data_IF_897967057872
#
_entry.id   IF_897967057872
#
_cell.length_a   1.000
_cell.length_b   1.000
_cell.length_c   1.000
_cell.angle_alpha   90.00
_cell.angle_beta   90.00
_cell.angle_gamma   90.00
#
_symmetry.space_group_name_H-M   'P 1'
#
loop_
_entity.id
_entity.type
_entity.pdbx_description
1 polymer ?
#
# COMPACT_ATOMS: atom_id res chain seq x y z
N UNK A 1 -6.67 20.52 -4.07
CA UNK A 1 -7.78 19.74 -3.15
C UNK A 1 -6.80 18.74 -2.07
N UNK A 2 -6.56 19.22 -0.82
CA UNK A 2 -5.98 18.44 -0.11
C UNK A 2 -7.12 17.71 0.24
N UNK A 3 -7.65 16.36 -0.39
CA UNK A 3 -8.36 15.10 -0.01
C UNK A 3 -8.18 14.47 1.22
N UNK A 4 -9.13 14.29 2.12
CA UNK A 4 -8.63 13.48 3.32
C UNK A 4 -8.93 12.03 3.18
N UNK A 5 -7.90 10.93 3.24
CA UNK A 5 -7.85 9.68 3.43
C UNK A 5 -8.29 8.78 4.58
N UNK A 6 -9.46 8.13 4.74
CA UNK A 6 -9.31 7.41 5.81
C UNK A 6 -9.29 6.15 5.62
N UNK A 7 -8.88 5.15 6.73
CA UNK A 7 -8.78 3.72 6.69
C UNK A 7 -9.63 3.23 7.64
N UNK A 8 -10.08 1.94 7.40
CA UNK A 8 -11.07 1.52 8.64
C UNK A 8 -11.40 0.31 8.24
N UNK A 9 -11.52 -0.63 9.18
CA UNK A 9 -11.76 -2.14 9.21
C UNK A 9 -13.64 -2.52 9.15
N UNK A 10 -14.22 -1.80 9.88
CA UNK A 10 -15.65 -2.15 10.13
C UNK A 10 -16.39 -1.27 9.27
N UNK A 11 -16.49 -0.02 10.29
CA UNK A 11 -17.04 0.85 9.43
C UNK A 11 -16.59 2.46 10.55
N UNK A 12 -16.55 3.04 9.83
CA UNK A 12 -16.49 4.28 10.19
C UNK A 12 -17.44 5.63 10.16
N UNK A 13 -17.78 6.04 11.84
CA UNK A 13 -18.71 7.71 11.60
C UNK A 13 -18.23 8.57 10.59
N UNK A 14 -18.96 8.87 10.34
CA UNK A 14 -18.80 10.42 9.53
C UNK A 14 -19.30 11.77 9.96
N UNK A 15 -18.81 12.42 10.08
CA UNK A 15 -19.61 14.17 10.78
C UNK A 15 -18.39 14.76 10.27
N UNK A 16 -19.44 16.22 9.81
CA UNK A 16 -18.55 16.83 8.83
C UNK A 16 -18.70 18.37 10.05
N UNK A 17 -17.74 18.63 9.79
CA UNK A 17 -17.13 20.19 10.84
C UNK A 17 -16.92 21.66 9.62
N UNK A 18 -17.61 22.69 10.17
CA UNK A 18 -17.22 24.13 9.58
C UNK A 18 -16.82 25.12 10.69
N UNK A 19 -15.69 25.66 9.97
CA UNK A 19 -15.51 26.52 10.66
C UNK A 19 -16.20 27.66 10.66
N UNK A 20 -17.52 28.16 10.12
CA UNK A 20 -18.57 29.21 10.36
C UNK A 20 -19.82 27.73 10.87
N UNK A 21 -20.07 28.18 11.76
CA UNK A 21 -21.19 27.22 12.79
C UNK A 21 -22.29 27.90 11.94
N UNK A 22 -23.24 26.76 11.60
CA UNK A 22 -24.97 27.42 11.59
C UNK A 22 -24.78 27.12 9.76
N UNK A 23 -23.86 26.80 9.02
CA UNK A 23 -23.84 26.51 7.47
C UNK A 23 -24.30 25.25 7.41
N UNK A 24 -25.12 25.00 6.77
CA UNK A 24 -25.95 23.55 5.70
C UNK A 24 -24.64 22.63 4.94
N UNK A 25 -24.19 21.94 5.24
CA UNK A 25 -23.40 20.99 4.14
C UNK A 25 -23.91 19.83 3.36
N UNK A 26 -24.12 20.43 2.12
CA UNK A 26 -24.46 19.07 1.56
C UNK A 26 -23.65 18.05 1.06
N UNK A 27 -23.52 17.02 1.06
CA UNK A 27 -22.90 15.68 0.79
C UNK A 27 -23.51 14.72 -0.77
N UNK A 28 -22.26 14.18 -1.18
CA UNK A 28 -22.24 13.24 -2.17
C UNK A 28 -21.64 12.11 -1.99
N UNK A 29 -22.33 10.70 -1.48
CA UNK A 29 -21.66 9.65 -1.85
C UNK A 29 -21.19 8.80 -3.42
N UNK A 30 -20.43 8.45 -3.71
CA UNK A 30 -19.59 7.80 -4.97
C UNK A 30 -20.65 8.23 -6.16
N UNK A 31 -20.48 9.57 -6.17
CA UNK A 31 -20.96 10.49 -7.38
C UNK A 31 -22.37 10.22 -7.25
N UNK A 32 -22.93 9.97 -6.24
CA UNK A 32 -25.38 10.06 -6.33
C UNK A 32 -25.45 11.29 -6.17
N UNK A 33 -26.66 11.42 -5.35
CA UNK A 33 -27.03 12.58 -5.61
C UNK A 33 -26.80 13.70 -4.19
N UNK A 34 -26.38 14.72 -4.25
CA UNK A 34 -26.04 15.86 -3.03
C UNK A 34 -27.88 15.49 -2.35
N UNK A 35 -26.97 15.12 -0.76
CA UNK A 35 -28.29 15.12 0.24
C UNK A 35 -27.72 16.17 1.49
N UNK A 36 -28.43 16.61 2.19
CA UNK A 36 -28.35 17.71 3.21
C UNK A 36 -27.66 16.90 4.37
N UNK A 37 -26.49 17.14 5.26
CA UNK A 37 -26.39 16.68 6.55
C UNK A 37 -26.95 17.63 7.15
N UNK A 38 -27.80 15.99 7.97
CA UNK A 38 -28.50 16.42 9.21
C UNK A 38 -28.08 15.77 10.37
N UNK A 39 -27.21 14.51 10.34
CA UNK A 39 -26.85 13.59 11.31
C UNK A 39 -25.69 12.88 10.78
N UNK A 40 -24.84 12.57 12.05
CA UNK A 40 -23.51 11.54 11.42
C UNK A 40 -24.12 10.26 11.55
N UNK A 41 -23.81 9.58 10.21
CA UNK A 41 -24.00 8.57 9.98
C UNK A 41 -22.81 7.60 9.59
N UNK A 42 -22.92 5.94 9.47
CA UNK A 42 -21.62 5.38 9.18
C UNK A 42 -21.67 4.71 7.89
N UNK A 43 -20.35 4.83 7.38
CA UNK A 43 -19.60 3.85 5.88
C UNK A 43 -19.44 2.77 6.57
N UNK A 44 -20.00 1.49 5.59
CA UNK A 44 -19.22 0.43 6.27
C UNK A 44 -18.56 -0.63 4.76
N UNK A 45 -18.90 0.46 3.69
CA UNK A 45 -17.66 0.02 2.45
C UNK A 45 -16.85 1.34 2.55
N UNK A 46 -16.04 0.66 1.45
CA UNK A 46 -15.30 1.57 0.91
C UNK A 46 -16.51 2.96 0.53
N UNK A 47 -15.48 4.63 0.00
CA UNK A 47 -16.47 5.46 -0.27
C UNK A 47 -15.52 6.59 -0.85
N UNK A 48 -15.64 7.36 -1.80
CA UNK A 48 -15.66 8.89 -1.85
C UNK A 48 -16.94 9.74 -1.69
N UNK A 49 -16.61 10.63 -0.83
CA UNK A 49 -17.61 11.70 0.02
C UNK A 49 -17.09 12.90 -0.67
N UNK A 50 -18.41 13.68 -1.69
CA UNK A 50 -17.73 15.28 -2.11
C UNK A 50 -18.64 15.52 -1.38
N UNK A 51 -18.26 16.64 -0.68
CA UNK A 51 -18.82 18.03 -0.07
C UNK A 51 -18.67 19.33 -0.10
N UNK A 52 -19.50 20.07 0.23
CA UNK A 52 -19.14 21.60 0.58
C UNK A 52 -20.46 22.34 1.20
N UNK A 53 -20.43 23.32 1.56
CA UNK A 53 -20.86 24.15 2.38
C UNK A 53 -21.24 25.64 1.61
N UNK A 54 -22.30 25.83 2.00
CA UNK A 54 -22.55 27.21 1.09
C UNK A 54 -22.43 28.23 1.84
N UNK A 55 -21.54 29.23 1.24
CA UNK A 55 -21.16 30.40 1.31
C UNK A 55 -22.08 31.52 0.71
N UNK A 56 -23.07 32.45 0.90
CA UNK A 56 -23.31 33.34 0.00
C UNK A 56 -23.35 33.24 -1.37
N UNK A 57 -24.64 32.61 -1.75
CA UNK A 57 -25.01 32.45 -3.32
C UNK A 57 -23.67 32.40 -4.31
N UNK A 58 -22.49 32.58 -4.02
CA UNK A 58 -21.28 33.12 -4.86
C UNK A 58 -20.18 31.69 -5.02
N UNK A 59 -20.07 31.19 -3.86
CA UNK A 59 -19.11 30.08 -3.87
C UNK A 59 -18.99 28.85 -3.27
N UNK A 60 -19.00 27.46 -4.06
CA UNK A 60 -18.92 26.31 -3.08
C UNK A 60 -17.85 25.76 -3.33
N UNK A 61 -16.65 25.81 -2.58
CA UNK A 61 -15.62 24.74 -2.68
C UNK A 61 -15.92 23.35 -2.32
N UNK A 62 -15.58 22.75 -3.48
CA UNK A 62 -16.18 21.28 -3.81
C UNK A 62 -14.62 20.68 -2.81
N UNK A 63 -15.24 19.59 -1.70
CA UNK A 63 -14.00 19.13 -1.26
C UNK A 63 -14.27 17.53 -1.14
N UNK A 64 -13.27 16.81 -1.15
CA UNK A 64 -13.52 15.05 -1.45
C UNK A 64 -12.53 14.58 -0.51
N UNK A 65 -13.51 13.25 0.32
CA UNK A 65 -13.11 12.48 1.67
C UNK A 65 -12.94 11.20 0.51
N UNK A 66 -12.08 10.31 0.98
CA UNK A 66 -12.03 9.17 0.33
C UNK A 66 -11.69 8.35 1.50
N UNK A 67 -12.44 6.92 2.02
CA UNK A 67 -12.02 5.93 2.88
C UNK A 67 -12.99 4.71 1.94
N UNK A 68 -11.30 3.90 2.72
CA UNK A 68 -11.14 2.95 2.12
C UNK A 68 -11.04 1.48 3.62
N UNK A 69 -11.74 0.48 2.93
CA UNK A 69 -12.33 -0.40 4.09
C UNK A 69 -10.97 -1.50 3.77
N UNK A 70 -10.52 -1.73 5.55
CA UNK A 70 -9.63 -3.03 4.90
C UNK A 70 -10.60 -4.25 4.43
N UNK A 71 -9.45 -5.11 3.88
CA UNK A 71 -9.80 -6.45 3.68
C UNK A 71 -9.83 -7.64 5.16
N UNK A 72 -10.72 -7.78 5.19
CA UNK A 72 -10.89 -9.04 6.65
C UNK A 72 -10.27 -10.27 6.47
N UNK A 73 -10.32 -10.69 5.28
CA UNK A 73 -9.78 -12.08 5.19
C UNK A 73 -8.35 -12.12 5.26
N UNK A 74 -7.82 -11.42 5.22
CA UNK A 74 -6.30 -11.38 5.61
C UNK A 74 -5.49 -10.55 6.49
N UNK A 75 -4.53 -11.26 6.82
CA UNK A 75 -3.40 -10.00 7.74
C UNK A 75 -2.10 -9.88 7.41
N UNK A 76 -1.23 -9.12 7.57
CA UNK A 76 0.27 -9.23 7.22
C UNK A 76 1.01 -9.26 8.15
N UNK A 77 2.02 -9.68 8.42
CA UNK A 77 3.04 -10.11 9.65
C UNK A 77 4.41 -9.12 8.43
N UNK A 78 5.02 -8.53 9.78
CA UNK A 78 6.17 -8.24 9.19
C UNK A 78 7.43 -8.90 10.24
N UNK A 79 8.91 -9.38 9.88
CA UNK A 79 9.81 -9.51 10.18
C UNK A 79 10.62 -8.55 10.50
N UNK A 80 11.06 -7.37 9.27
CA UNK A 80 11.43 -6.24 9.42
C UNK A 80 10.75 -5.16 10.67
N UNK A 81 11.60 -4.50 10.46
CA UNK A 81 10.72 -3.21 11.33
C UNK A 81 10.94 -1.94 10.31
N UNK A 82 9.78 -1.35 9.94
CA UNK A 82 10.10 -0.12 8.83
C UNK A 82 10.49 1.34 9.53
N UNK A 83 10.92 1.92 9.27
CA UNK A 83 11.57 3.38 9.90
C UNK A 83 10.16 3.71 10.87
N UNK A 84 10.56 4.55 12.33
CA UNK A 84 9.08 5.31 12.37
C UNK A 84 8.48 6.75 11.96
N UNK A 85 9.64 7.10 10.86
CA UNK A 85 8.49 8.00 10.16
C UNK A 85 8.26 7.50 9.06
N UNK A 86 7.93 6.31 8.24
CA UNK A 86 8.00 5.93 7.37
C UNK A 86 6.70 4.29 7.52
N UNK A 87 5.84 4.55 8.71
CA UNK A 87 4.87 3.30 8.80
C UNK A 87 3.99 3.47 7.65
N UNK A 88 3.39 4.20 7.47
CA UNK A 88 1.90 4.25 6.38
C UNK A 88 0.59 3.77 7.38
N UNK A 89 1.02 3.62 8.56
CA UNK A 89 0.01 3.74 9.84
C UNK A 89 0.32 1.80 9.94
N UNK A 90 1.07 1.09 9.56
CA UNK A 90 1.52 -0.03 10.23
C UNK A 90 1.34 -1.38 9.30
N UNK A 91 1.18 -2.15 9.90
CA UNK A 91 1.84 -3.58 8.68
C UNK A 91 0.35 -3.85 7.92
N UNK A 92 -0.72 -3.38 8.10
CA UNK A 92 -2.40 -3.46 7.60
C UNK A 92 -2.32 -2.62 6.48
N UNK A 93 -1.30 -1.70 6.04
CA UNK A 93 -1.30 -0.76 5.13
C UNK A 93 -0.90 -1.06 3.98
N UNK A 94 -0.20 -2.41 3.98
CA UNK A 94 0.69 -3.32 2.76
C UNK A 94 -1.07 -4.24 1.90
N UNK A 95 -2.01 -3.87 2.71
CA UNK A 95 -2.97 -4.73 1.66
C UNK A 95 -4.68 -3.59 2.21
N UNK A 96 -4.14 -2.30 2.56
CA UNK A 96 -5.37 -1.77 2.05
C UNK A 96 -5.73 -0.79 0.95
N UNK A 97 -5.29 -1.15 -0.06
CA UNK A 97 -5.92 -0.88 -1.78
C UNK A 97 -5.52 0.77 -1.70
N UNK A 98 -4.47 1.46 -0.93
CA UNK A 98 -4.07 2.79 -1.29
C UNK A 98 -2.40 2.78 -1.85
N UNK A 99 -2.58 3.00 -3.00
CA UNK A 99 -1.40 2.56 -3.75
C UNK A 99 -0.57 3.88 -3.31
N UNK A 100 0.49 3.65 -3.34
CA UNK A 100 2.08 4.89 -2.90
C UNK A 100 1.99 5.97 -4.24
N UNK A 101 1.99 7.23 -4.07
CA UNK A 101 2.88 8.23 -5.32
C UNK A 101 4.21 8.15 -4.90
N UNK A 102 4.50 9.14 -6.12
CA UNK A 102 5.75 9.32 -6.57
C UNK A 102 6.58 10.72 -5.57
N UNK A 103 5.25 11.27 -4.42
CA UNK A 103 5.90 12.16 -3.39
C UNK A 103 5.08 11.15 -2.07
N UNK A 104 6.74 10.43 -1.82
CA UNK A 104 6.45 9.46 -0.54
C UNK A 104 6.34 10.34 0.45
N UNK A 105 6.55 11.47 0.75
CA UNK A 105 6.09 12.46 1.91
C UNK A 105 4.60 12.65 2.02
N UNK A 106 3.53 11.86 1.11
CA UNK A 106 2.61 11.79 1.86
C UNK A 106 1.67 10.66 2.69
N UNK A 107 3.10 9.72 2.64
CA UNK A 107 2.50 8.92 3.45
C UNK A 107 1.82 7.48 3.32
N UNK A 108 2.48 7.31 2.17
CA UNK A 108 1.43 6.00 1.74
C UNK A 108 2.54 4.75 1.39
N UNK A 109 3.34 5.28 1.94
CA UNK A 109 4.72 4.29 2.08
C UNK A 109 5.22 3.42 3.17
N UNK A 110 5.76 2.54 3.33
CA UNK A 110 6.36 2.04 4.20
C UNK A 110 8.14 2.07 3.43
N UNK A 111 8.74 2.71 5.10
CA UNK A 111 10.41 3.06 4.45
C UNK A 111 10.87 1.85 4.99
N UNK A 112 12.50 0.91 4.66
CA UNK A 112 12.73 0.11 5.76
C UNK A 112 14.48 0.52 5.50
N UNK A 113 15.29 0.75 6.28
CA UNK A 113 16.89 1.15 6.32
C UNK A 113 17.35 0.30 6.46
N UNK A 114 18.95 -0.01 5.78
CA UNK A 114 19.61 -0.44 5.69
C UNK A 114 19.18 -2.12 6.12
N UNK A 115 18.11 -2.27 5.95
CA UNK A 115 17.31 -4.33 6.23
C UNK A 115 16.89 -4.55 5.20
N UNK A 116 16.79 -5.85 5.13
CA UNK A 116 15.94 -6.63 3.64
C UNK A 116 14.53 -6.31 4.48
N UNK A 117 13.55 -6.99 3.59
CA UNK A 117 11.83 -6.42 4.11
C UNK A 117 11.73 -8.23 3.82
N UNK A 118 11.06 -8.74 4.89
CA UNK A 118 10.84 -10.05 5.22
C UNK A 118 9.13 -10.03 5.29
N UNK A 119 8.06 -9.91 4.84
CA UNK A 119 6.69 -9.38 5.18
C UNK A 119 5.89 -11.11 4.45
N UNK A 120 4.85 -11.70 5.37
CA UNK A 120 4.34 -12.81 5.49
C UNK A 120 2.76 -12.31 5.09
N UNK A 121 2.04 -12.36 4.33
CA UNK A 121 0.58 -12.02 4.24
C UNK A 121 -0.09 -13.75 4.84
N UNK A 122 -0.71 -13.62 5.60
CA UNK A 122 -2.05 -14.86 5.67
C UNK A 122 -3.68 -14.68 5.71
N UNK A 123 -3.93 -15.41 5.03
CA UNK A 123 -5.30 -15.46 4.37
C UNK A 123 -5.84 -16.57 5.93
N UNK A 124 -7.24 -16.44 6.22
CA UNK A 124 -8.07 -16.71 7.34
C UNK A 124 -8.73 -18.35 6.76
N UNK A 125 -8.95 -18.41 5.33
CA UNK A 125 -9.24 -19.34 4.57
C UNK A 125 -8.01 -19.80 3.82
N UNK A 126 -7.73 -20.89 3.48
CA UNK A 126 -6.91 -21.74 2.12
C UNK A 126 -7.82 -21.36 1.14
N UNK A 127 -7.19 -20.91 0.14
CA UNK A 127 -7.49 -20.40 -1.41
C UNK A 127 -7.03 -20.61 -2.57
N UNK A 128 -7.29 -20.70 -3.78
CA UNK A 128 -6.52 -20.42 -5.14
C UNK A 128 -6.33 -18.98 -4.92
N UNK A 129 -4.76 -19.13 -5.55
CA UNK A 129 -4.21 -17.53 -5.65
C UNK A 129 -3.73 -17.33 -7.15
N UNK A 130 -3.95 -16.57 -8.01
CA UNK A 130 -3.52 -16.34 -9.71
C UNK A 130 -2.49 -15.49 -9.55
N UNK A 131 -1.96 -14.24 -9.26
CA UNK A 131 -1.12 -13.32 -9.04
C UNK A 131 -0.94 -12.95 -7.76
N UNK A 132 0.87 -12.49 -7.26
CA UNK A 132 1.20 -11.77 -6.30
C UNK A 132 1.90 -10.44 -7.41
N UNK A 133 1.25 -9.12 -6.29
CA UNK A 133 1.99 -8.08 -6.97
C UNK A 133 2.83 -7.41 -5.96
N UNK A 134 3.89 -6.42 -5.87
CA UNK A 134 4.10 -5.60 -5.04
C UNK A 134 5.11 -4.31 -6.28
N UNK A 135 4.83 -3.37 -5.41
CA UNK A 135 5.16 -2.21 -5.54
C UNK A 135 6.25 -1.02 -5.03
N UNK A 136 7.01 -0.92 -6.11
CA UNK A 136 8.49 -0.23 -4.87
C UNK A 136 8.62 1.09 -5.50
N UNK A 137 8.87 2.05 -4.51
CA UNK A 137 9.28 3.53 -5.05
C UNK A 137 11.10 3.46 -5.25
N UNK A 138 11.25 4.10 -5.78
CA UNK A 138 12.69 4.47 -6.16
C UNK A 138 12.96 5.86 -6.42
N UNK A 139 14.54 6.49 -5.31
CA UNK A 139 14.51 8.06 -5.50
C UNK A 139 15.89 7.88 -4.64
N UNK A 140 16.63 8.00 -5.75
CA UNK A 140 18.07 7.76 -5.25
C UNK A 140 18.61 9.23 -4.51
N UNK A 141 18.56 9.78 -5.15
CA UNK A 141 18.56 11.21 -4.45
C UNK A 141 18.04 11.28 -2.97
N UNK A 142 17.06 10.74 -2.61
CA UNK A 142 16.64 10.53 -0.97
C UNK A 142 16.37 9.01 -0.63
N UNK A 143 17.99 8.26 -1.22
CA UNK A 143 18.54 7.59 -0.78
C UNK A 143 17.95 6.18 -0.57
N UNK A 144 16.81 6.47 -1.81
CA UNK A 144 15.63 5.32 -2.05
C UNK A 144 15.40 4.51 -3.16
N UNK A 145 16.03 2.60 -2.90
CA UNK A 145 16.62 2.02 -4.15
C UNK A 145 15.57 0.89 -4.28
N UNK A 146 15.38 0.75 -5.43
CA UNK A 146 13.93 -0.90 -5.63
C UNK A 146 15.15 -1.92 -4.64
N UNK A 147 14.60 -3.12 -4.57
CA UNK A 147 15.18 -4.35 -4.07
C UNK A 147 16.05 -4.66 -5.20
N UNK A 148 17.50 -5.07 -4.71
CA UNK A 148 18.28 -6.34 -5.80
C UNK A 148 17.73 -7.40 -6.26
N UNK A 149 17.06 -7.97 -5.33
CA UNK A 149 16.59 -8.68 -5.50
C UNK A 149 14.88 -9.30 -4.79
N UNK A 150 13.82 -9.86 -5.49
CA UNK A 150 12.59 -9.89 -4.94
C UNK A 150 12.30 -11.04 -4.85
N UNK A 151 11.31 -12.07 -4.07
CA UNK A 151 11.06 -13.62 -3.88
C UNK A 151 10.10 -13.69 -3.49
N UNK A 152 9.46 -14.33 -3.74
CA UNK A 152 7.86 -14.49 -3.97
C UNK A 152 7.99 -16.59 -3.43
N UNK A 153 6.95 -16.68 -2.17
CA UNK A 153 7.09 -18.13 -1.87
C UNK A 153 5.62 -17.93 -1.38
N UNK A 154 4.73 -18.91 -1.15
CA UNK A 154 3.19 -20.01 -0.90
C UNK A 154 3.86 -20.84 -0.01
N UNK A 155 2.79 -20.90 1.09
CA UNK A 155 2.91 -21.78 1.79
C UNK A 155 0.98 -22.12 2.53
N UNK A 156 0.85 -23.31 3.07
CA UNK A 156 0.09 -23.93 3.65
C UNK A 156 -0.48 -23.86 4.86
N UNK A 157 1.08 -23.76 5.76
CA UNK A 157 1.31 -23.65 7.41
C UNK A 157 2.03 -23.05 7.73
N UNK A 158 2.68 -22.02 6.94
CA UNK A 158 3.38 -20.88 7.26
C UNK A 158 5.31 -21.87 7.59
N UNK A 159 5.01 -23.11 8.01
CA UNK A 159 6.60 -23.59 8.11
C UNK A 159 7.31 -24.15 6.72
N UNK A 160 6.75 -25.06 6.02
CA UNK A 160 6.72 -25.38 4.64
C UNK A 160 6.75 -24.25 3.39
N UNK A 161 7.46 -24.18 2.91
CA UNK A 161 7.33 -22.83 1.80
C UNK A 161 7.89 -23.19 0.29
N UNK A 162 6.69 -23.19 -0.74
CA UNK A 162 7.35 -23.61 -1.81
C UNK A 162 7.74 -21.83 -2.76
N UNK A 163 8.98 -21.40 -2.69
CA UNK A 163 9.99 -20.66 -3.65
C UNK A 163 9.45 -20.79 -5.04
N UNK A 164 8.64 -19.39 -5.26
CA UNK A 164 7.67 -19.56 -7.01
C UNK A 164 8.03 -18.73 -7.76
N UNK A 165 9.15 -17.74 -7.55
CA UNK A 165 10.08 -16.67 -8.24
C UNK A 165 10.97 -15.67 -7.43
N UNK A 166 12.27 -15.86 -8.00
CA UNK A 166 12.98 -14.27 -7.69
C UNK A 166 13.44 -13.85 -8.77
N UNK A 167 13.00 -12.30 -8.45
CA UNK A 167 12.96 -11.49 -9.61
C UNK A 167 14.57 -10.62 -9.22
N UNK A 168 15.45 -10.50 -10.22
CA UNK A 168 17.00 -9.45 -10.02
C UNK A 168 16.38 -8.51 -10.22
N UNK A 169 16.33 -7.19 -9.72
CA UNK A 169 16.84 -6.12 -10.26
C UNK A 169 17.57 -5.42 -10.92
N UNK A 170 18.01 -5.78 -12.21
CA UNK A 170 19.41 -5.20 -12.98
C UNK A 170 19.70 -3.74 -13.62
N UNK A 171 18.71 -2.84 -12.84
CA UNK A 171 19.26 -1.65 -12.84
C UNK A 171 20.18 -1.13 -12.69
N UNK A 172 21.00 -0.46 -13.53
CA UNK A 172 22.20 0.23 -13.01
C UNK A 172 22.04 1.56 -12.15
N UNK A 173 22.87 1.24 -11.50
CA UNK A 173 22.99 2.26 -10.08
C UNK A 173 23.04 3.93 -9.98
N UNK A 174 23.63 3.84 -11.43
CA UNK A 174 23.79 5.60 -11.93
C UNK A 174 22.34 6.14 -12.52
N UNK A 175 21.32 5.51 -12.60
CA UNK A 175 20.35 6.39 -13.31
C UNK A 175 19.17 6.69 -11.39
N UNK A 176 18.93 8.48 -11.67
CA UNK A 176 18.73 9.15 -10.72
C UNK A 176 17.40 9.24 -11.15
N UNK A 177 16.43 8.80 -12.16
CA UNK A 177 15.34 8.37 -12.81
C UNK A 177 14.17 8.59 -11.53
N UNK A 178 13.90 9.25 -10.79
CA UNK A 178 12.53 8.62 -9.87
C UNK A 178 11.30 8.08 -10.28
N UNK A 179 11.16 6.64 -9.85
CA UNK A 179 10.26 6.03 -10.65
C UNK A 179 8.98 5.39 -9.35
N UNK A 180 8.23 5.18 -10.10
CA UNK A 180 7.47 3.63 -9.01
C UNK A 180 7.32 2.43 -10.15
N UNK A 181 7.98 1.46 -9.47
CA UNK A 181 7.68 -0.01 -10.16
C UNK A 181 7.00 -1.09 -9.55
N UNK A 182 6.02 -1.91 -10.25
CA UNK A 182 5.15 -3.06 -9.88
C UNK A 182 6.02 -4.19 -10.45
N UNK A 183 6.26 -5.11 -9.61
CA UNK A 183 6.70 -6.52 -9.99
C UNK A 183 6.19 -7.36 -9.83
N UNK A 184 5.08 -8.00 -10.90
CA UNK A 184 3.71 -9.17 -11.00
C UNK A 184 4.55 -10.45 -10.89
N UNK A 185 3.82 -11.61 -10.59
CA UNK A 185 4.36 -13.00 -10.05
C UNK A 185 2.90 -13.61 -10.75
N UNK A 186 3.19 -14.27 -11.95
CA UNK A 186 2.00 -15.40 -12.06
C UNK A 186 2.32 -16.15 -11.35
N UNK A 187 1.28 -16.23 -10.48
CA UNK A 187 1.84 -17.61 -9.33
C UNK A 187 1.27 -18.74 -10.12
N UNK A 188 0.07 -18.65 -10.85
CA UNK A 188 -0.35 -20.15 -11.10
C UNK A 188 0.23 -20.31 -12.43
N UNK A 189 0.93 -19.88 -13.22
CA UNK A 189 2.00 -20.13 -14.26
C UNK A 189 3.15 -20.76 -13.69
N UNK A 190 3.77 -20.14 -12.46
CA UNK A 190 4.98 -20.73 -11.48
C UNK A 190 4.52 -22.05 -11.11
N UNK A 191 3.48 -22.42 -10.66
CA UNK A 191 3.16 -22.94 -9.97
C UNK A 191 2.95 -24.69 -10.75
N UNK A 192 2.72 -24.30 -11.78
CA UNK A 192 2.93 -25.53 -12.90
C UNK A 192 3.92 -25.70 -13.50
N UNK A 193 4.67 -25.02 -13.63
CA UNK A 193 6.21 -24.75 -14.38
C UNK A 193 7.24 -25.66 -12.98
N UNK A 194 6.72 -25.14 -12.00
CA UNK A 194 7.36 -26.01 -10.55
C UNK A 194 6.60 -27.95 -10.45
N UNK A 195 5.70 -27.96 -11.34
CA UNK A 195 4.72 -29.47 -11.48
C UNK A 195 3.75 -29.17 -9.76
N UNK A 196 3.68 -28.40 -9.10
CA UNK A 196 3.33 -28.23 -7.97
C UNK A 196 1.70 -28.45 -8.17
N UNK A 197 1.34 -29.60 -7.42
CA UNK A 197 0.00 -30.20 -7.80
C UNK A 197 -1.37 -29.13 -6.94
N UNK A 198 -0.58 -28.66 -5.95
CA UNK A 198 -1.64 -28.48 -4.46
C UNK A 198 -1.62 -26.90 -5.32
N UNK A 199 -3.28 -26.71 -5.68
CA UNK A 199 -3.78 -25.17 -5.99
C UNK A 199 -4.54 -23.92 -4.97
N UNK A 200 -4.12 -24.97 -3.57
CA UNK A 200 -5.11 -23.72 -2.43
C UNK A 200 -3.84 -23.80 -1.72
N UNK A 201 -3.58 -22.42 -1.06
CA UNK A 201 -2.42 -21.40 -0.57
C UNK A 201 -3.29 -21.14 0.59
N UNK A 202 -2.46 -20.52 2.02
CA UNK A 202 -3.09 -19.96 3.30
C UNK A 202 -2.45 -18.81 2.94
N UNK A 203 -0.43 -18.67 2.71
CA UNK A 203 0.28 -17.74 3.49
C UNK A 203 1.27 -17.65 1.98
N UNK A 204 1.04 -16.12 1.94
CA UNK A 204 2.34 -15.24 0.66
C UNK A 204 3.56 -14.80 1.66
N UNK A 205 4.82 -15.18 1.26
CA UNK A 205 5.97 -14.41 1.77
C UNK A 205 6.78 -13.70 0.75
N UNK A 206 6.90 -12.81 1.36
CA UNK A 206 7.74 -11.64 0.10
C UNK A 206 9.26 -11.26 0.73
N UNK A 207 10.16 -11.33 -0.14
CA UNK A 207 11.17 -10.92 0.67
C UNK A 207 11.94 -9.87 -0.31
N UNK A 208 12.70 -8.47 -0.33
CA UNK A 208 13.56 -8.00 -1.39
C UNK A 208 14.37 -7.53 -0.30
N UNK A 209 15.55 -7.88 -1.16
CA UNK A 209 16.67 -7.45 -0.47
C UNK A 209 17.32 -6.37 -0.62
N UNK A 210 17.63 -5.19 0.18
CA UNK A 210 17.86 -4.32 0.58
C UNK A 210 19.59 -3.84 -0.54
N UNK A 211 19.61 -2.87 -1.02
CA UNK A 211 20.55 -2.55 -2.14
C UNK A 211 22.23 -2.19 -0.77
N UNK A 212 21.84 -2.20 -0.05
CA UNK A 212 23.27 -2.59 1.03
C UNK A 212 23.47 -0.89 1.46
N UNK A 213 24.75 -0.63 1.27
CA UNK A 213 25.42 0.88 1.08
C UNK A 213 25.20 1.14 0.02
N UNK A 214 25.23 2.76 -0.21
CA UNK A 214 24.86 3.23 -1.46
C UNK A 214 26.57 3.17 -1.83
N UNK A 215 26.51 3.06 -2.99
CA UNK A 215 27.48 3.53 -3.79
C UNK A 215 28.89 4.93 -3.45
N UNK A 216 29.79 4.32 -4.40
CA UNK A 216 30.70 5.58 -3.69
C UNK A 216 30.69 7.18 -4.30
N UNK A 217 29.93 6.87 -5.63
CA UNK A 217 29.56 8.03 -6.68
C UNK A 217 28.58 8.70 -5.45
N UNK A 218 27.79 8.18 -4.87
CA UNK A 218 26.54 9.03 -4.27
C UNK A 218 27.04 9.76 -3.25
N UNK A 219 26.09 10.64 -3.48
CA UNK A 219 26.46 11.65 -2.13
C UNK A 219 26.11 11.13 -1.15
N UNK A 220 25.53 9.91 -0.43
CA UNK A 220 25.25 9.42 0.66
C UNK A 220 26.16 8.38 1.09
N UNK A 221 27.50 8.04 0.40
CA UNK A 221 28.01 7.30 -0.04
C UNK A 221 28.40 6.29 1.42
N UNK A 222 27.95 4.87 1.41
CA UNK A 222 28.70 4.23 3.12
C UNK A 222 27.42 4.09 3.98
N UNK A 223 26.73 4.63 3.39
CA UNK A 223 25.36 5.58 4.23
C UNK A 223 24.42 3.98 4.27
N UNK A 224 23.09 3.51 5.05
CA UNK A 224 22.53 2.44 4.65
C UNK A 224 21.30 3.30 3.85
N UNK A 225 20.93 2.27 2.65
CA UNK A 225 20.01 2.73 1.65
C UNK A 225 18.13 2.75 2.29
N UNK A 226 17.89 2.92 2.01
CA UNK A 226 15.95 2.49 2.42
C UNK A 226 15.38 1.98 1.05
N UNK A 227 14.53 0.73 1.37
CA UNK A 227 13.34 0.19 0.80
C UNK A 227 12.00 0.75 0.86
N UNK A 228 11.40 1.44 -0.19
CA UNK A 228 9.89 1.90 -0.04
C UNK A 228 9.06 0.86 -0.93
N UNK A 229 8.20 0.26 0.04
CA UNK A 229 7.03 -0.92 -0.47
C UNK A 229 5.70 -0.25 0.21
N UNK A 230 4.62 -0.19 -0.76
CA UNK A 230 2.91 0.34 -0.10
C UNK A 230 2.34 -1.05 -0.29
N UNK A 231 2.19 -2.05 -1.37
CA UNK A 231 0.96 -2.43 -1.31
C UNK A 231 1.54 -4.00 -2.01
N UNK A 232 0.72 -4.83 -0.82
CA UNK A 232 1.08 -6.51 -1.82
C UNK A 232 -0.17 -7.20 -2.33
N UNK A 233 -0.53 -7.28 -3.47
CA UNK A 233 -1.83 -7.87 -4.10
C UNK A 233 -1.64 -9.14 -4.19
N UNK A 234 -2.73 -9.71 -3.78
CA UNK A 234 -2.68 -11.23 -4.22
C UNK A 234 -3.96 -11.66 -4.57
N UNK A 235 -4.16 -11.84 -6.15
CA UNK A 235 -5.74 -12.09 -6.68
C UNK A 235 -5.80 -13.80 -6.39
#
# INVERSE_FOLDING_TARGET
MEGTHGVFEDSVRISFGSPNPGLPVSYSINNGPFTNFTEPFYLSDHASIRFYSLRNTESFRMQEARFTRLPKDRKVFTNSKPHASYTAGGPQALVNQIHGKLNWRAGDWQGYQGQDIEMVLRFDSSRSMQRINTTFLEDRNSWIFYPTELSYAVSTDSVHWVEIQTIATNKSDRDLTVSIASFPCDLRARLNELNVTNSHWKFVRVRAKNYGKMPDWHEGRGYPTYLFIDEIEVD
#
